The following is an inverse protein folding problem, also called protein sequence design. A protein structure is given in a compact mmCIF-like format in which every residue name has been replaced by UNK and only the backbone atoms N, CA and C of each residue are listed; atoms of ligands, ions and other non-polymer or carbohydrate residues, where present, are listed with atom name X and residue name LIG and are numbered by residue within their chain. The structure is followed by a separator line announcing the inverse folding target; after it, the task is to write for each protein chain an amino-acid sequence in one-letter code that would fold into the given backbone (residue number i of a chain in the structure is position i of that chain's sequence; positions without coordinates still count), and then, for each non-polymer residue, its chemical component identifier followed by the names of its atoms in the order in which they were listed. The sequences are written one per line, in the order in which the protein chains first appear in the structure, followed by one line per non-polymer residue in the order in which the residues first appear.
data_IF_479953557700
#
_entry.id   IF_479953557700
#
_cell.length_a   1.000
_cell.length_b   1.000
_cell.length_c   1.000
_cell.angle_alpha   90.00
_cell.angle_beta   90.00
_cell.angle_gamma   90.00
#
_symmetry.space_group_name_H-M   'P 1'
#
loop_
_entity.id
_entity.type
_entity.pdbx_description
1 polymer ?
#
# COMPACT_ATOMS: atom_id res chain seq x y z
N UNK A 1 -3.30 -15.15 -16.07
CA UNK A 1 -3.30 -14.62 -14.32
C UNK A 1 -1.77 -13.84 -14.84
N UNK A 2 -1.64 -12.73 -13.99
CA UNK A 2 -0.61 -12.00 -13.57
C UNK A 2 -0.08 -12.06 -12.11
N UNK A 3 1.09 -11.87 -11.60
CA UNK A 3 1.28 -12.37 -10.33
C UNK A 3 2.58 -10.90 -9.81
N UNK A 4 1.75 -10.37 -8.95
CA UNK A 4 2.58 -8.93 -8.08
C UNK A 4 3.42 -9.72 -6.81
N UNK A 5 4.75 -9.36 -6.83
CA UNK A 5 5.65 -9.91 -5.33
C UNK A 5 5.91 -8.93 -4.29
N UNK A 6 4.88 -8.78 -3.26
CA UNK A 6 5.47 -7.39 -1.81
C UNK A 6 7.07 -8.20 -2.18
N UNK A 7 7.84 -7.68 -1.79
CA UNK A 7 9.39 -7.44 -1.59
C UNK A 7 9.44 -6.88 -0.02
N UNK A 8 10.05 -7.05 1.14
CA UNK A 8 10.47 -6.42 2.28
C UNK A 8 11.80 -7.06 2.67
N UNK A 9 12.33 -6.62 3.79
CA UNK A 9 13.82 -6.66 4.05
C UNK A 9 14.38 -5.76 4.70
N UNK A 10 15.64 -6.32 5.08
CA UNK A 10 17.06 -5.42 5.53
C UNK A 10 17.82 -4.48 4.44
N UNK A 11 17.25 -4.52 3.14
CA UNK A 11 18.08 -4.33 1.69
C UNK A 11 18.01 -2.60 1.53
N UNK A 12 18.48 -2.49 0.62
CA UNK A 12 18.36 -0.97 -0.06
C UNK A 12 17.50 -1.22 -0.48
N UNK A 13 16.36 0.02 -0.53
CA UNK A 13 15.58 0.50 -1.54
C UNK A 13 15.38 0.06 -2.78
N UNK A 14 16.51 -0.07 -3.77
CA UNK A 14 16.88 -0.34 -4.75
C UNK A 14 16.80 -2.05 -4.97
N UNK A 15 16.93 -2.68 -3.96
CA UNK A 15 17.14 -4.40 -4.31
C UNK A 15 16.02 -4.56 -3.84
N UNK A 16 14.66 -3.79 -2.97
CA UNK A 16 13.18 -4.40 -2.46
C UNK A 16 11.93 -3.87 -3.32
N UNK A 17 12.16 -3.50 -4.32
CA UNK A 17 10.98 -3.10 -5.49
C UNK A 17 10.48 -4.35 -5.42
N UNK A 18 9.12 -4.14 -5.34
CA UNK A 18 8.07 -4.86 -5.73
C UNK A 18 8.45 -5.30 -7.37
N UNK A 19 7.59 -6.73 -7.60
CA UNK A 19 7.90 -7.21 -8.83
C UNK A 19 6.69 -7.58 -9.22
N UNK A 20 6.02 -7.33 -10.21
CA UNK A 20 5.05 -7.58 -11.32
C UNK A 20 5.13 -8.21 -12.38
N UNK A 21 4.69 -9.56 -12.69
CA UNK A 21 5.08 -10.69 -13.62
C UNK A 21 4.24 -10.91 -14.75
N UNK A 22 3.93 -10.08 -15.86
CA UNK A 22 2.85 -10.43 -16.73
C UNK A 22 3.02 -11.78 -17.42
N UNK A 23 1.90 -12.30 -17.59
CA UNK A 23 1.58 -13.87 -18.18
C UNK A 23 1.85 -13.25 -19.49
N UNK A 24 2.78 -14.18 -20.22
CA UNK A 24 3.02 -14.03 -21.86
C UNK A 24 2.03 -15.01 -22.86
N UNK A 25 1.22 -15.83 -21.79
CA UNK A 25 0.40 -16.41 -22.34
C UNK A 25 1.12 -18.28 -23.34
N UNK A 26 2.43 -18.52 -22.85
CA UNK A 26 3.45 -18.89 -23.40
C UNK A 26 4.01 -19.94 -22.21
N UNK A 27 3.62 -19.98 -20.98
CA UNK A 27 4.32 -20.38 -20.12
C UNK A 27 5.56 -19.91 -19.46
N UNK A 28 5.42 -18.47 -19.96
CA UNK A 28 6.52 -17.41 -19.58
C UNK A 28 5.80 -16.62 -18.45
N UNK A 29 7.04 -15.55 -18.01
CA UNK A 29 7.02 -13.99 -17.49
C UNK A 29 7.39 -13.58 -17.94
N UNK A 30 6.95 -11.47 -17.81
CA UNK A 30 8.23 -11.07 -18.12
C UNK A 30 7.67 -9.63 -16.86
N UNK A 31 8.98 -9.48 -16.49
CA UNK A 31 8.58 -8.49 -15.31
C UNK A 31 8.45 -7.11 -15.93
N UNK A 32 7.28 -6.38 -15.54
CA UNK A 32 7.15 -4.77 -15.69
C UNK A 32 6.44 -3.90 -14.60
N UNK A 33 7.09 -4.04 -13.27
CA UNK A 33 6.52 -3.42 -12.03
C UNK A 33 6.72 -1.81 -12.71
N UNK A 34 7.81 -1.08 -13.34
CA UNK A 34 8.35 0.19 -13.30
C UNK A 34 7.31 0.39 -14.37
N UNK A 35 6.93 -0.22 -15.26
CA UNK A 35 6.56 0.00 -16.64
C UNK A 35 4.88 0.45 -16.29
N UNK A 36 4.08 -0.23 -14.86
CA UNK A 36 3.06 -0.32 -14.98
C UNK A 36 3.10 0.60 -13.33
N UNK A 37 3.87 1.47 -12.65
CA UNK A 37 4.47 2.25 -11.83
C UNK A 37 3.98 1.88 -10.72
N UNK A 38 4.31 -0.23 -10.17
CA UNK A 38 3.92 -0.61 -9.19
C UNK A 38 5.35 -1.03 -8.54
N UNK A 39 6.17 -0.45 -8.99
CA UNK A 39 7.67 -0.91 -8.56
C UNK A 39 8.05 -0.36 -6.83
N UNK A 40 7.12 -0.40 -6.14
CA UNK A 40 6.94 0.06 -4.59
C UNK A 40 8.66 -0.20 -4.26
N UNK A 41 9.42 0.42 -3.85
CA UNK A 41 10.60 0.32 -2.76
C UNK A 41 10.62 0.28 -1.47
N UNK A 42 9.15 0.11 -1.04
CA UNK A 42 9.05 0.54 0.69
C UNK A 42 9.48 -1.21 1.22
N UNK A 43 9.30 -1.32 2.62
CA UNK A 43 9.42 -2.59 3.21
C UNK A 43 8.20 -3.60 2.61
N UNK A 44 7.60 -3.95 1.60
CA UNK A 44 6.27 -3.99 1.33
C UNK A 44 6.19 -6.01 2.05
N UNK A 45 5.11 -5.83 3.28
CA UNK A 45 4.30 -6.96 3.15
C UNK A 45 3.51 -7.98 2.72
N UNK A 46 2.19 -7.13 2.56
CA UNK A 46 1.34 -7.88 1.67
C UNK A 46 0.23 -6.82 0.75
N UNK A 47 -0.30 -6.68 -0.34
CA UNK A 47 -0.63 -5.96 -1.88
C UNK A 47 -2.22 -6.90 -1.70
N UNK A 48 -2.79 -5.61 -2.02
CA UNK A 48 -4.51 -6.38 -2.36
C UNK A 48 -4.66 -5.12 -4.13
N UNK A 49 -5.22 -5.67 -4.63
CA UNK A 49 -5.88 -5.13 -6.19
C UNK A 49 -7.69 -4.92 -5.59
N UNK A 50 -8.25 -4.26 -5.41
CA UNK A 50 -9.89 -3.39 -5.43
C UNK A 50 -10.81 -2.65 -6.46
N UNK A 51 -11.51 -2.31 -6.45
CA UNK A 51 -11.82 -1.86 -7.41
C UNK A 51 -12.44 -0.28 -5.77
N UNK A 52 -12.12 0.63 -5.58
CA UNK A 52 -12.36 1.32 -4.77
C UNK A 52 -12.99 2.09 -5.45
N UNK A 53 -13.11 2.78 -6.20
CA UNK A 53 -14.04 3.83 -6.32
C UNK A 53 -14.96 3.57 -7.04
N UNK A 54 -15.08 2.59 -7.88
CA UNK A 54 -16.59 1.66 -8.46
C UNK A 54 -15.95 2.21 -10.17
N UNK A 55 -15.14 2.51 -10.32
CA UNK A 55 -14.96 3.26 -11.97
C UNK A 55 -14.54 1.79 -12.84
N UNK A 56 -14.56 0.32 -12.19
CA UNK A 56 -14.32 -0.62 -13.16
C UNK A 56 -13.29 -1.49 -13.05
N UNK A 57 -12.02 -0.66 -12.75
CA UNK A 57 -10.43 -1.11 -13.26
C UNK A 57 -9.82 -1.15 -11.25
N UNK A 58 -9.07 -2.13 -11.35
CA UNK A 58 -8.79 -2.61 -10.09
C UNK A 58 -7.44 -1.42 -10.07
N UNK A 59 -7.69 -0.70 -8.71
CA UNK A 59 -6.27 -0.67 -8.10
C UNK A 59 -5.90 -0.92 -6.74
N UNK A 60 -4.48 -0.32 -5.97
CA UNK A 60 -3.78 -1.41 -5.53
C UNK A 60 -3.41 -0.77 -4.36
N UNK A 61 -3.56 -1.36 -3.11
CA UNK A 61 -2.48 -0.89 -1.92
C UNK A 61 -1.67 -1.89 -1.48
N UNK A 62 -0.39 -1.64 -1.39
CA UNK A 62 0.81 -2.17 -0.78
C UNK A 62 0.67 -1.45 0.65
N UNK A 63 0.71 -2.77 1.41
CA UNK A 63 0.89 -2.74 2.73
C UNK A 63 2.47 -2.58 3.33
N UNK A 64 2.91 -1.86 3.71
CA UNK A 64 4.54 -1.57 4.12
C UNK A 64 4.74 -1.56 5.91
N UNK A 65 6.04 -2.13 5.89
CA UNK A 65 6.36 -1.43 7.20
C UNK A 65 7.09 0.02 7.50
N UNK A 66 7.80 0.11 7.85
CA UNK A 66 8.12 1.92 7.72
C UNK A 66 9.79 1.20 7.85
N UNK A 67 10.20 2.33 6.95
CA UNK A 67 11.72 2.36 6.97
C UNK A 67 12.58 2.66 8.47
N UNK A 68 11.78 3.24 9.17
CA UNK A 68 12.62 3.42 10.71
C UNK A 68 12.13 2.69 11.77
N UNK A 69 12.26 1.38 11.62
CA UNK A 69 12.58 0.35 12.51
C UNK A 69 13.44 0.37 13.12
N UNK A 70 13.16 0.38 14.63
CA UNK A 70 14.19 -0.40 15.64
C UNK A 70 13.83 0.98 16.62
N UNK A 71 13.50 2.31 15.90
CA UNK A 71 13.38 3.30 16.84
C UNK A 71 12.31 3.20 17.81
N UNK A 72 12.82 4.28 19.06
CA UNK A 72 11.88 4.33 19.80
C UNK A 72 10.77 5.18 19.47
N UNK A 73 9.50 4.85 20.18
CA UNK A 73 8.36 5.54 19.65
C UNK A 73 8.02 6.94 20.05
N UNK A 74 8.85 7.90 21.34
CA UNK A 74 9.28 9.02 20.70
C UNK A 74 9.75 9.77 19.46
N UNK A 75 11.11 9.46 19.43
CA UNK A 75 11.85 8.89 18.38
C UNK A 75 11.05 9.27 16.63
N UNK A 76 10.24 7.83 16.77
CA UNK A 76 9.98 7.61 15.30
C UNK A 76 8.76 8.17 15.13
N UNK A 77 7.81 8.65 16.15
CA UNK A 77 6.76 10.16 15.70
C UNK A 77 7.35 11.23 15.49
N UNK A 78 8.52 11.58 16.58
CA UNK A 78 9.00 12.75 15.84
C UNK A 78 9.94 12.90 14.20
N UNK A 79 10.07 11.38 13.63
CA UNK A 79 10.81 11.58 12.60
C UNK A 79 9.44 11.76 11.50
N UNK A 80 8.53 10.98 11.75
CA UNK A 80 7.06 10.84 11.07
C UNK A 80 6.51 12.24 10.77
N UNK A 81 7.07 13.46 11.58
CA UNK A 81 6.44 14.64 11.69
C UNK A 81 6.96 15.67 10.46
N UNK A 82 8.01 14.88 9.48
CA UNK A 82 8.64 14.97 8.42
C UNK A 82 7.44 14.40 7.60
N UNK A 83 7.14 14.80 6.07
CA UNK A 83 6.06 14.63 5.35
C UNK A 83 6.84 13.46 4.36
N UNK A 84 7.97 13.47 4.12
CA UNK A 84 9.37 12.99 3.47
C UNK A 84 9.57 11.59 4.59
N UNK A 85 9.64 12.15 5.27
CA UNK A 85 9.88 10.83 6.09
C UNK A 85 8.35 9.91 6.50
N UNK A 86 7.27 10.42 6.93
CA UNK A 86 6.23 9.79 7.19
C UNK A 86 5.79 8.93 5.32
N UNK A 87 5.98 9.71 4.35
CA UNK A 87 5.72 8.33 3.14
C UNK A 87 6.66 7.58 2.94
N UNK A 88 7.96 7.56 4.42
CA UNK A 88 8.55 6.40 3.31
C UNK A 88 8.15 5.51 5.27
N UNK A 89 7.02 5.73 5.99
CA UNK A 89 6.89 4.94 7.27
C UNK A 89 5.43 4.54 6.85
N UNK A 90 4.83 4.84 5.43
CA UNK A 90 3.36 4.57 5.29
C UNK A 90 3.53 3.03 4.37
N UNK A 91 2.13 2.50 4.16
CA UNK A 91 1.63 1.68 2.99
C UNK A 91 0.86 3.31 2.52
N UNK A 92 1.14 2.41 0.74
CA UNK A 92 1.30 3.24 -0.31
C UNK A 92 -0.09 2.44 -1.05
N UNK A 93 -0.98 3.62 -1.52
CA UNK A 93 -2.16 3.78 -2.32
C UNK A 93 -2.07 4.40 -3.90
N UNK A 94 -2.38 3.49 -5.31
CA UNK A 94 -2.58 3.74 -5.97
C UNK A 94 -3.34 3.24 -6.86
N UNK A 95 -3.89 4.47 -7.47
CA UNK A 95 -4.95 4.58 -8.67
C UNK A 95 -4.66 4.29 -9.58
N UNK A 96 -5.54 2.93 -10.45
CA UNK A 96 -4.81 2.89 -11.76
C UNK A 96 -5.52 3.48 -12.55
N UNK A 97 -5.29 4.50 -13.70
CA UNK A 97 -5.57 4.90 -14.69
C UNK A 97 -4.60 4.54 -15.78
N UNK A 98 -5.85 4.14 -16.85
CA UNK A 98 -5.74 2.97 -18.18
C UNK A 98 -4.50 2.36 -17.85
N UNK A 99 -4.29 0.86 -16.93
CA UNK A 99 -3.13 0.24 -16.79
C UNK A 99 -1.87 0.94 -16.84
N UNK A 100 -1.60 2.46 -15.62
CA UNK A 100 -1.12 2.99 -14.96
C UNK A 100 -1.34 3.76 -13.75
N UNK A 101 -0.98 2.44 -13.14
CA UNK A 101 -0.58 3.33 -11.56
C UNK A 101 -0.11 4.54 -11.02
N UNK A 102 -0.69 5.50 -10.34
CA UNK A 102 -0.36 6.18 -9.73
C UNK A 102 -0.62 6.37 -8.24
N UNK A 103 0.68 6.77 -7.65
CA UNK A 103 0.48 7.10 -6.20
C UNK A 103 0.22 8.05 -5.91
N UNK A 104 -1.34 7.63 -5.22
CA UNK A 104 -2.39 8.80 -4.51
C UNK A 104 -2.34 8.50 -2.65
N UNK A 105 -1.64 7.88 -2.00
CA UNK A 105 -2.01 7.64 -0.58
C UNK A 105 -2.28 8.84 0.04
N UNK A 106 -1.54 10.22 -0.52
CA UNK A 106 -1.61 10.78 0.52
C UNK A 106 -3.11 11.87 0.00
N UNK A 107 -3.73 11.75 -1.30
CA UNK A 107 -5.38 11.76 -2.13
C UNK A 107 -6.32 11.16 -1.22
N UNK A 108 -5.79 9.96 -1.01
CA UNK A 108 -7.06 9.08 -0.35
C UNK A 108 -7.47 9.36 1.29
N UNK A 109 -6.22 10.04 2.06
CA UNK A 109 -6.44 10.29 3.25
C UNK A 109 -5.51 8.53 3.94
N UNK A 110 -4.32 7.97 3.43
CA UNK A 110 -3.82 6.99 3.82
C UNK A 110 -2.22 7.24 4.11
N UNK A 111 -1.95 8.35 3.87
CA UNK A 111 -0.78 9.27 4.72
C UNK A 111 -0.32 8.83 6.07
N UNK A 112 -0.30 7.90 6.65
CA UNK A 112 0.25 7.30 8.09
C UNK A 112 0.79 6.23 8.00
N UNK A 113 1.82 6.56 10.08
CA UNK A 113 2.92 5.54 9.68
C UNK A 113 2.16 4.00 9.30
N UNK A 114 3.08 3.28 9.45
CA UNK A 114 2.19 1.76 9.23
C UNK A 114 3.59 0.57 9.91
N UNK A 115 3.06 -0.66 10.59
CA UNK A 115 4.19 -1.39 10.54
C UNK A 115 3.06 -2.72 10.12
N UNK A 116 2.43 -2.83 8.89
CA UNK A 116 1.63 -3.38 8.69
C UNK A 116 1.89 -4.82 8.60
N UNK A 117 1.17 -5.65 9.46
CA UNK A 117 1.17 -7.22 9.72
C UNK A 117 0.11 -8.11 8.57
N UNK A 118 -0.80 -7.23 8.56
CA UNK A 118 -2.19 -7.82 8.17
C UNK A 118 -3.14 -7.27 7.37
N UNK A 119 -3.97 -7.48 6.11
CA UNK A 119 -4.28 -5.94 5.16
C UNK A 119 -5.80 -6.98 5.01
N UNK A 120 -6.85 -6.38 5.66
CA UNK A 120 -8.25 -6.78 5.11
C UNK A 120 -8.87 -5.37 3.90
N UNK A 121 -9.95 -5.77 3.15
CA UNK A 121 -10.50 -5.24 1.98
C UNK A 121 -11.89 -6.29 2.06
N UNK A 122 -13.01 -4.88 2.83
CA UNK A 122 -14.31 -5.80 3.13
C UNK A 122 -15.52 -4.09 3.27
N UNK A 123 -16.45 -5.01 3.05
CA UNK A 123 -17.38 -3.77 3.31
C UNK A 123 -17.89 -3.79 4.57
N UNK A 124 -17.27 -3.42 5.31
CA UNK A 124 -17.05 -3.09 6.96
C UNK A 124 -18.72 -3.04 7.79
N UNK A 125 -18.77 -1.43 7.03
CA UNK A 125 -20.22 -0.84 7.77
C UNK A 125 -21.38 -1.21 6.73
N UNK A 126 -21.51 -2.04 6.20
CA UNK A 126 -22.36 -2.93 5.01
C UNK A 126 -23.11 -1.35 4.16
N UNK A 127 -22.65 -0.31 3.83
CA UNK A 127 -23.06 0.48 2.69
C UNK A 127 -22.60 0.50 1.19
N UNK A 128 -22.11 -0.83 0.77
CA UNK A 128 -21.80 -1.41 -0.41
C UNK A 128 -20.00 -0.56 -1.03
N UNK A 129 -19.43 -0.18 -0.13
CA UNK A 129 -18.27 0.18 -0.47
C UNK A 129 -17.31 -0.50 0.59
N UNK A 130 -16.18 -0.71 -0.17
CA UNK A 130 -14.83 -1.30 0.39
C UNK A 130 -13.93 -0.50 1.31
N UNK A 131 -14.28 -1.01 2.41
CA UNK A 131 -12.75 -0.53 3.77
C UNK A 131 -11.31 -1.03 3.55
N UNK A 132 -10.28 -0.48 4.00
CA UNK A 132 -9.46 -0.82 4.48
C UNK A 132 -9.49 -1.06 6.00
N UNK A 133 -8.66 -2.45 6.61
CA UNK A 133 -8.19 -2.68 7.73
C UNK A 133 -6.44 -3.00 7.83
N UNK A 134 -5.91 -2.24 8.15
CA UNK A 134 -4.15 -2.46 8.62
C UNK A 134 -4.30 -2.79 9.96
N UNK A 135 -3.41 -4.28 10.53
CA UNK A 135 -3.37 -4.50 11.73
C UNK A 135 -1.87 -4.27 11.73
N UNK A 136 -1.56 -3.68 12.54
CA UNK A 136 -0.59 -3.05 12.74
C UNK A 136 0.87 -3.77 13.80
N UNK A 137 1.92 -4.18 14.22
CA UNK A 137 2.76 -4.31 14.68
C UNK A 137 3.47 -3.13 15.57
N UNK A 138 4.00 -3.43 17.15
CA UNK A 138 4.74 -2.43 17.52
C UNK A 138 3.68 -1.74 18.37
N UNK A 139 3.95 -0.24 18.32
CA UNK A 139 3.32 0.61 18.97
C UNK A 139 2.28 1.78 18.13
N UNK A 140 2.28 1.67 16.85
CA UNK A 140 1.55 1.89 15.79
C UNK A 140 0.11 0.96 16.35
N UNK A 141 -0.87 1.43 16.51
CA UNK A 141 -2.28 1.38 16.08
C UNK A 141 -2.72 0.79 15.26
N UNK A 142 -3.48 -0.71 15.32
CA UNK A 142 -4.16 -0.50 13.98
C UNK A 142 -4.80 0.32 13.14
N UNK A 143 -5.21 0.25 11.72
CA UNK A 143 -5.65 1.51 10.84
C UNK A 143 -7.39 0.87 10.85
N UNK A 144 -8.36 1.49 10.79
CA UNK A 144 -9.45 0.98 10.01
C UNK A 144 -10.11 2.61 9.38
N UNK A 145 -9.73 1.85 7.50
CA UNK A 145 -9.98 2.96 6.94
C UNK A 145 -11.40 2.98 6.54
N UNK A 146 -12.36 3.86 6.77
CA UNK A 146 -13.67 3.84 6.08
C UNK A 146 -13.72 4.68 4.97
N UNK A 147 -14.34 3.93 3.60
CA UNK A 147 -14.60 4.43 2.63
C UNK A 147 -15.64 5.99 2.83
N UNK A 148 -15.26 7.11 2.18
CA UNK A 148 -16.36 7.96 2.27
C UNK A 148 -16.91 8.06 0.80
N UNK A 149 -17.12 7.51 0.05
CA UNK A 149 -18.08 7.31 -1.27
C UNK A 149 -17.26 8.43 -2.55
N UNK A 150 -16.34 8.98 -1.92
CA UNK A 150 -15.69 10.34 -3.06
C UNK A 150 -14.43 9.45 -3.30
N UNK A 151 -13.91 8.89 -3.34
CA UNK A 151 -12.31 8.24 -3.73
C UNK A 151 -11.37 8.62 -2.10
N UNK A 152 -11.52 9.09 -1.35
CA UNK A 152 -11.45 9.37 -0.16
C UNK A 152 -11.07 8.07 1.00
N UNK A 153 -10.50 8.07 2.15
CA UNK A 153 -10.89 7.21 3.36
C UNK A 153 -10.90 8.21 4.86
N UNK A 154 -11.13 7.64 5.67
CA UNK A 154 -11.46 8.58 6.85
C UNK A 154 -10.99 7.16 7.77
N UNK A 155 -10.12 7.41 8.80
CA UNK A 155 -9.29 6.74 10.05
C UNK A 155 -10.06 6.67 11.18
N UNK A 156 -10.99 6.02 11.61
CA UNK A 156 -11.40 5.85 12.73
C UNK A 156 -11.06 5.18 13.54
#
# INVERSE_FOLDING_TARGET
MDIYVSQGGPYSRELRKNILLINQKNNTFKEKATLYGLDDDSISTQTAFFDYDKDGDLDCIVMNESDFYGYDPLTFYKINQNKDNLSKSASHFYENKNGKFINITEKVGLLNPSFGLGLCIADINNDTWLDIYIANDYYIPDAMYISNKDGTFTNT
#
